data_IF_445455746548
#
_entry.id   IF_445455746548
#
_cell.length_a   1.000
_cell.length_b   1.000
_cell.length_c   1.000
_cell.angle_alpha   90.00
_cell.angle_beta   90.00
_cell.angle_gamma   90.00
#
_symmetry.space_group_name_H-M   'P 1'
#
loop_
_entity.id
_entity.type
_entity.pdbx_description
1 polymer ?
#
# COMPACT_ATOMS: atom_id res chain seq x y z
N UNK A 1 -11.47 6.06 22.83
CA UNK A 1 -10.33 4.95 22.15
C UNK A 1 -10.36 3.52 22.13
N UNK A 2 -10.93 2.89 20.66
CA UNK A 2 -11.30 1.86 20.70
C UNK A 2 -9.52 1.25 20.02
N UNK A 3 -9.02 0.18 20.66
CA UNK A 3 -7.39 -0.12 19.76
C UNK A 3 -7.94 -1.88 19.87
N UNK A 4 -7.73 -2.12 18.50
CA UNK A 4 -7.61 -3.48 18.13
C UNK A 4 -5.93 -4.16 17.33
N UNK A 5 -6.63 -5.58 18.52
CA UNK A 5 -4.83 -6.03 17.83
C UNK A 5 -5.02 -7.10 16.59
N UNK A 6 -3.74 -7.45 15.97
CA UNK A 6 -3.82 -7.92 15.07
C UNK A 6 -1.60 -7.27 14.19
N UNK A 7 -1.98 -8.37 13.14
CA UNK A 7 -0.65 -8.31 12.23
C UNK A 7 -0.95 -8.32 10.75
N UNK A 8 -0.53 -6.99 10.02
CA UNK A 8 -0.66 -7.10 8.70
C UNK A 8 -0.06 -8.30 7.74
N UNK A 9 0.97 -9.20 8.61
CA UNK A 9 1.26 -9.99 8.04
C UNK A 9 0.57 -11.71 7.86
N UNK A 10 -0.54 -11.41 9.08
CA UNK A 10 -1.21 -12.93 8.71
C UNK A 10 -2.58 -13.18 9.58
N UNK A 11 -2.79 -12.21 10.25
CA UNK A 11 -3.44 -11.67 11.48
C UNK A 11 -4.51 -10.47 11.47
N UNK A 12 -5.48 -10.48 10.69
CA UNK A 12 -6.50 -9.46 10.37
C UNK A 12 -7.72 -9.52 10.78
N UNK A 13 -7.69 -10.80 11.63
CA UNK A 13 -9.31 -10.90 12.25
C UNK A 13 -10.19 -10.34 12.69
N UNK A 14 -9.17 -9.08 13.57
CA UNK A 14 -10.07 -8.51 14.32
C UNK A 14 -10.41 -7.73 12.90
N UNK A 15 -10.23 -7.12 12.20
CA UNK A 15 -11.16 -6.30 11.40
C UNK A 15 -12.00 -6.96 10.11
N UNK A 16 -12.49 -8.49 10.55
CA UNK A 16 -13.30 -8.99 9.69
C UNK A 16 -14.99 -8.66 10.55
N UNK A 17 -15.87 -8.57 10.16
CA UNK A 17 -17.32 -8.67 10.42
C UNK A 17 -17.63 -7.25 11.03
N UNK A 18 -16.78 -5.93 9.92
CA UNK A 18 -17.07 -4.47 11.07
C UNK A 18 -17.51 -3.56 9.72
N UNK A 19 -17.57 -2.47 9.77
CA UNK A 19 -17.96 -1.45 9.10
C UNK A 19 -16.45 -0.49 8.94
N UNK A 20 -16.27 0.50 8.14
CA UNK A 20 -15.49 1.73 8.69
C UNK A 20 -15.58 2.47 7.57
N UNK A 21 -16.20 3.94 7.82
CA UNK A 21 -16.21 5.37 7.15
C UNK A 21 -14.92 5.06 6.46
N UNK A 22 -13.72 5.18 7.03
CA UNK A 22 -12.41 5.11 6.26
C UNK A 22 -11.38 4.36 6.79
N UNK A 23 -10.07 4.05 6.01
CA UNK A 23 -8.69 3.50 6.50
C UNK A 23 -7.74 4.63 5.83
N UNK A 24 -7.20 4.26 6.80
CA UNK A 24 -5.90 5.00 6.62
C UNK A 24 -4.93 4.07 6.89
N UNK A 25 -3.70 3.48 5.45
CA UNK A 25 -2.91 2.52 5.41
C UNK A 25 -1.64 3.22 5.00
N UNK A 26 -0.52 3.75 6.90
CA UNK A 26 0.42 4.46 7.10
C UNK A 26 1.92 3.65 7.00
N UNK A 27 1.80 2.01 6.33
CA UNK A 27 2.35 1.00 7.22
C UNK A 27 2.47 -0.03 6.13
N UNK A 28 2.49 0.30 4.44
CA UNK A 28 2.17 -0.32 3.32
C UNK A 28 3.94 -0.40 2.92
N UNK A 29 4.38 -1.21 3.02
CA UNK A 29 5.76 -1.79 2.31
C UNK A 29 5.56 -2.60 1.34
N UNK A 30 5.30 -3.78 1.81
CA UNK A 30 4.61 -5.21 0.76
C UNK A 30 3.84 -5.36 0.02
N UNK A 31 3.80 -5.28 -1.57
CA UNK A 31 2.37 -5.46 -2.15
C UNK A 31 1.70 -6.57 -1.65
N UNK A 32 1.93 -7.76 -1.35
CA UNK A 32 1.27 -8.66 -0.65
C UNK A 32 0.63 -8.57 0.66
N UNK A 33 1.12 -7.74 1.54
CA UNK A 33 0.79 -7.29 2.86
C UNK A 33 -0.77 -6.02 2.55
N UNK A 34 -0.07 -5.65 1.73
CA UNK A 34 -1.37 -4.49 1.42
C UNK A 34 -1.96 -4.51 0.50
N UNK A 35 -2.32 -5.42 -0.19
CA UNK A 35 -3.48 -6.20 -1.08
C UNK A 35 -4.34 -7.29 0.19
N UNK A 36 -3.49 -7.43 1.00
CA UNK A 36 -4.57 -8.71 2.09
C UNK A 36 -4.80 -7.49 2.98
N UNK A 37 -4.68 -6.53 3.23
CA UNK A 37 -4.90 -5.35 4.14
C UNK A 37 -6.43 -4.71 3.30
N UNK A 38 -5.78 -4.32 2.40
CA UNK A 38 -6.94 -4.01 1.42
C UNK A 38 -7.88 -4.51 1.17
N UNK A 39 -7.87 -5.81 0.60
CA UNK A 39 -8.72 -6.54 0.15
C UNK A 39 -10.30 -7.11 2.38
N UNK A 40 -8.86 -7.01 2.92
CA UNK A 40 -9.94 -7.13 4.17
C UNK A 40 -10.79 -5.86 4.97
N UNK A 41 -10.55 -4.93 3.81
CA UNK A 41 -10.95 -4.00 4.39
C UNK A 41 -11.48 -2.89 3.13
N UNK A 42 -12.38 -3.69 2.22
CA UNK A 42 -12.70 -3.16 0.78
C UNK A 42 -14.22 -2.63 0.88
N UNK A 43 -14.69 -3.72 1.89
CA UNK A 43 -15.83 -2.89 2.56
C UNK A 43 -15.82 -1.22 2.90
N UNK A 44 -14.53 -1.03 3.26
CA UNK A 44 -14.81 0.30 3.69
C UNK A 44 -15.25 1.70 2.59
N UNK A 45 -15.82 2.81 3.17
CA UNK A 45 -16.24 3.49 2.00
C UNK A 45 -15.03 4.51 1.47
N UNK A 46 -14.01 4.84 2.25
CA UNK A 46 -12.78 5.52 1.78
C UNK A 46 -11.47 4.54 2.10
N UNK A 47 -10.93 4.64 1.37
CA UNK A 47 -9.34 4.07 1.74
C UNK A 47 -8.47 4.41 1.26
N UNK A 48 -7.37 5.14 2.41
CA UNK A 48 -6.49 6.11 2.15
C UNK A 48 -5.01 5.74 1.96
N UNK A 49 -4.55 4.83 1.23
CA UNK A 49 -3.28 3.96 1.25
C UNK A 49 -1.86 5.52 0.72
N UNK A 50 -1.10 5.58 2.27
CA UNK A 50 0.08 6.40 2.34
C UNK A 50 0.97 6.56 1.32
N UNK A 51 1.26 6.78 0.57
CA UNK A 51 2.76 6.43 -0.72
C UNK A 51 4.00 7.25 -0.18
N UNK A 52 4.30 7.40 -1.22
CA UNK A 52 5.66 8.21 -0.75
C UNK A 52 6.15 8.95 -2.34
N UNK A 53 6.88 10.07 -2.61
CA UNK A 53 7.50 10.60 -3.30
C UNK A 53 8.48 9.33 -3.82
N UNK A 54 9.14 8.76 -3.37
CA UNK A 54 10.20 7.49 -3.86
C UNK A 54 9.96 6.92 -4.64
N UNK A 55 8.69 6.97 -4.79
CA UNK A 55 7.64 6.13 -6.27
C UNK A 55 7.98 6.35 -7.53
N UNK A 56 8.41 7.71 -7.85
CA UNK A 56 9.00 8.64 -9.08
C UNK A 56 10.36 7.86 -9.43
N UNK A 57 10.65 7.24 -11.24
CA UNK A 57 11.84 7.10 -11.50
C UNK A 57 12.66 8.66 -11.84
N UNK A 58 12.11 9.57 -11.83
CA UNK A 58 13.38 10.84 -12.25
C UNK A 58 12.56 11.62 -11.05
N UNK A 59 14.27 12.81 -10.70
CA UNK A 59 13.90 13.93 -10.57
C UNK A 59 14.42 14.88 -10.73
N UNK A 60 14.93 15.02 -12.04
CA UNK A 60 15.83 15.97 -12.48
C UNK A 60 14.87 17.15 -12.46
N UNK A 61 14.05 17.21 -12.60
CA UNK A 61 12.82 18.21 -11.93
C UNK A 61 11.72 18.63 -11.50
N UNK A 62 10.98 19.06 -11.42
CA UNK A 62 9.53 19.04 -10.58
C UNK A 62 8.49 17.76 -11.36
N UNK A 63 7.87 17.39 -9.77
CA UNK A 63 7.62 16.30 -9.58
C UNK A 63 6.29 16.62 -9.77
N UNK A 64 5.02 15.84 -10.53
CA UNK A 64 3.67 15.88 -10.01
C UNK A 64 3.18 13.79 -10.37
N UNK A 65 2.13 14.19 -9.81
CA UNK A 65 1.39 12.79 -9.87
C UNK A 65 0.98 12.01 -11.30
N UNK A 66 1.35 12.71 -12.25
CA UNK A 66 1.51 12.49 -13.40
C UNK A 66 2.55 11.86 -14.13
N UNK A 67 3.67 11.84 -13.41
CA UNK A 67 4.92 11.25 -13.66
C UNK A 67 4.58 9.78 -13.69
N UNK A 68 5.75 8.95 -14.12
CA UNK A 68 6.01 7.44 -14.34
C UNK A 68 6.79 7.24 -12.69
N UNK A 69 5.59 5.76 -12.34
CA UNK A 69 6.35 5.75 -11.52
C UNK A 69 7.40 4.53 -11.45
N UNK A 70 8.57 4.33 -10.86
CA UNK A 70 9.82 3.24 -11.06
C UNK A 70 9.22 1.75 -10.64
N UNK A 71 9.46 1.23 -11.80
CA UNK A 71 9.50 -0.42 -11.61
C UNK A 71 10.01 -1.32 -10.82
N UNK A 72 9.82 -1.75 -10.09
CA UNK A 72 10.82 -2.49 -9.91
C UNK A 72 11.09 -4.02 -10.91
N UNK A 73 12.82 -3.81 -11.25
CA UNK A 73 13.41 -4.65 -13.04
C UNK A 73 13.08 -6.24 -12.37
N UNK A 74 12.10 -6.72 -11.68
CA UNK A 74 12.40 -8.07 -11.32
C UNK A 74 13.20 -7.79 -9.57
N UNK A 75 12.77 -8.56 -8.57
CA UNK A 75 12.98 -9.57 -7.89
C UNK A 75 12.00 -9.70 -6.64
N UNK A 76 12.25 -11.03 -6.05
CA UNK A 76 11.23 -11.54 -5.11
C UNK A 76 11.40 -10.69 -3.59
N UNK A 77 11.68 -9.88 -3.52
CA UNK A 77 12.00 -8.94 -2.37
C UNK A 77 11.41 -8.56 -1.11
N UNK A 78 11.37 -9.80 0.04
CA UNK A 78 10.58 -8.89 1.28
C UNK A 78 11.62 -7.96 2.00
N UNK A 79 12.31 -8.20 1.31
CA UNK A 79 13.38 -6.85 2.36
C UNK A 79 13.54 -5.02 1.84
N UNK A 80 12.78 -5.04 3.07
CA UNK A 80 12.77 -3.61 2.16
C UNK A 80 13.76 -2.37 2.69
N UNK A 81 14.80 -2.17 1.51
CA UNK A 81 16.00 -1.43 1.35
C UNK A 81 15.81 0.17 1.20
N UNK A 82 16.94 0.60 1.03
CA UNK A 82 16.57 2.16 0.64
C UNK A 82 16.42 1.97 -1.23
N UNK A 83 16.75 1.33 -1.84
CA UNK A 83 16.85 1.19 -3.42
C UNK A 83 15.53 -0.24 -3.17
N UNK A 84 14.90 -0.55 -2.76
CA UNK A 84 13.48 -1.23 -3.15
C UNK A 84 12.63 -0.27 -2.54
N UNK A 85 12.59 0.42 -1.54
CA UNK A 85 11.25 1.02 -1.19
C UNK A 85 10.77 1.55 -2.08
N UNK A 86 10.88 3.03 -2.79
CA UNK A 86 10.82 3.34 -4.14
C UNK A 86 9.45 2.12 -5.00
N UNK A 87 10.17 1.27 -5.63
CA UNK A 87 9.10 0.28 -6.29
C UNK A 87 8.71 -0.49 -5.38
N UNK A 88 9.04 -0.94 -4.62
CA UNK A 88 8.05 -1.48 -3.62
C UNK A 88 6.58 -0.88 -3.38
N UNK A 89 6.67 0.50 -2.59
CA UNK A 89 5.47 1.55 -2.87
C UNK A 89 5.07 1.47 -3.87
N UNK A 90 5.54 1.88 -5.26
CA UNK A 90 4.59 2.14 -6.58
C UNK A 90 4.18 0.49 -6.61
N UNK A 91 4.00 -0.71 -6.59
CA UNK A 91 3.96 -1.88 -6.42
C UNK A 91 2.60 -2.17 -5.05
N UNK A 92 2.66 -1.43 -4.73
CA UNK A 92 1.99 -1.01 -3.29
C UNK A 92 0.63 -0.61 -3.64
N UNK A 93 1.25 0.92 -4.42
CA UNK A 93 -0.21 1.74 -4.94
C UNK A 93 -1.19 0.80 -5.94
N UNK A 94 -0.44 0.01 -6.70
CA UNK A 94 -1.08 -0.54 -7.78
C UNK A 94 -1.99 -1.86 -6.78
N UNK A 95 -1.53 -2.28 -5.84
CA UNK A 95 -2.38 -3.55 -5.29
C UNK A 95 -3.86 -2.81 -5.07
N UNK A 96 -3.32 -1.58 -4.26
CA UNK A 96 -4.62 -1.14 -3.78
C UNK A 96 -5.44 -0.82 -5.00
N UNK A 97 -5.04 -0.27 -5.96
CA UNK A 97 -6.16 0.37 -6.75
C UNK A 97 -6.80 -1.04 -7.87
N UNK A 98 -6.11 -2.24 -8.27
CA UNK A 98 -6.29 -3.76 -8.50
C UNK A 98 -7.22 -4.03 -7.46
N UNK A 99 -7.93 -3.71 -5.75
CA UNK A 99 -8.63 -3.97 -5.03
C UNK A 99 -9.54 -3.34 -4.97
N UNK A 100 -9.81 -1.85 -5.25
CA UNK A 100 -10.68 -0.78 -5.30
C UNK A 100 -11.06 -0.57 -6.68
N UNK A 101 -10.73 -1.03 -8.08
CA UNK A 101 -10.91 -1.29 -9.31
C UNK A 101 -11.22 0.36 -9.83
N UNK A 102 -9.67 0.49 -9.69
CA UNK A 102 -8.69 1.99 -10.00
C UNK A 102 -8.13 2.03 -10.94
#
# INVERSE_FOLDING_TARGET
MEKLRGDRAGDLQALADREWDAVVDTSGYLPNLVRNSAAALAGSAHYCFVSTISVYADFSGPVDEGQPACHARRAPERDVTSESYGPLKALCEAAVCEVFEE
#
